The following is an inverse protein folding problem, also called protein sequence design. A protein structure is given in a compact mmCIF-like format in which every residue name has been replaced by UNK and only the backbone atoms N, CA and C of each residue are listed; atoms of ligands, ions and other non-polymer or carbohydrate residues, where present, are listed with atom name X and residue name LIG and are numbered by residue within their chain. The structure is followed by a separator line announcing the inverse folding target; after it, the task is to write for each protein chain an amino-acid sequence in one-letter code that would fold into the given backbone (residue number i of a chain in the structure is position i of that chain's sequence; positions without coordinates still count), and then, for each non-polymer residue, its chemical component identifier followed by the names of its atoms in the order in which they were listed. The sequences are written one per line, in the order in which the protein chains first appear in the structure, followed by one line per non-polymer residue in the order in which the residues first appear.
data_IF_450626878925
#
_entry.id   IF_450626878925
#
_cell.length_a   1.000
_cell.length_b   1.000
_cell.length_c   1.000
_cell.angle_alpha   90.00
_cell.angle_beta   90.00
_cell.angle_gamma   90.00
#
_symmetry.space_group_name_H-M   'P 1'
#
loop_
_entity.id
_entity.type
_entity.pdbx_description
1 polymer ?
#
# COMPACT_ATOMS: atom_id res chain seq x y z
N UNK A 1 -42.09 -44.68 12.31
CA UNK A 1 -41.66 -44.07 11.70
C UNK A 1 -41.89 -42.66 11.70
N UNK A 2 -41.76 -41.68 12.43
CA UNK A 2 -41.90 -40.17 13.04
C UNK A 2 -40.56 -40.02 13.05
N UNK A 3 -40.02 -40.79 14.44
CA UNK A 3 -38.61 -40.39 14.54
C UNK A 3 -37.26 -40.54 13.72
N UNK A 4 -37.66 -41.33 12.54
CA UNK A 4 -36.63 -41.39 11.23
C UNK A 4 -36.69 -40.53 10.43
N UNK A 5 -37.51 -39.47 10.35
CA UNK A 5 -37.98 -38.34 9.50
C UNK A 5 -37.57 -37.13 10.01
N UNK A 6 -36.97 -37.21 11.70
CA UNK A 6 -36.73 -36.04 12.91
C UNK A 6 -35.02 -35.78 12.44
N UNK A 7 -35.04 -37.25 12.07
CA UNK A 7 -32.99 -37.38 12.91
C UNK A 7 -32.78 -36.99 11.21
N UNK A 8 -33.41 -37.48 10.14
CA UNK A 8 -32.69 -36.94 8.60
C UNK A 8 -32.96 -35.33 8.59
N UNK A 9 -33.75 -34.51 9.01
CA UNK A 9 -33.36 -33.29 9.43
C UNK A 9 -32.76 -32.46 9.93
N UNK A 10 -32.40 -33.14 11.18
CA UNK A 10 -31.54 -32.43 11.94
C UNK A 10 -29.91 -32.85 11.40
N UNK A 11 -29.86 -33.71 11.10
CA UNK A 11 -28.63 -34.37 10.32
C UNK A 11 -28.12 -33.06 8.96
N UNK A 12 -29.06 -32.84 8.33
CA UNK A 12 -29.34 -31.99 6.98
C UNK A 12 -29.14 -30.62 7.57
N UNK A 13 -29.69 -30.33 8.91
CA UNK A 13 -29.39 -28.84 9.19
C UNK A 13 -28.05 -28.56 9.91
N UNK A 14 -27.63 -29.46 10.76
CA UNK A 14 -26.29 -29.43 11.32
C UNK A 14 -25.59 -29.22 10.02
N UNK A 15 -25.48 -30.28 8.98
CA UNK A 15 -24.36 -29.93 7.74
C UNK A 15 -24.82 -28.97 7.15
N UNK A 16 -25.47 -27.81 6.86
CA UNK A 16 -25.78 -26.73 6.46
C UNK A 16 -25.31 -25.57 7.22
N UNK A 17 -25.30 -26.09 8.58
CA UNK A 17 -24.68 -24.89 9.44
C UNK A 17 -23.05 -24.86 9.34
N UNK A 18 -22.67 -26.15 9.48
CA UNK A 18 -21.28 -25.76 9.32
C UNK A 18 -20.31 -25.81 8.09
N UNK A 19 -21.41 -25.90 6.38
CA UNK A 19 -20.89 -25.46 5.81
C UNK A 19 -20.69 -24.06 5.43
N UNK A 20 -21.91 -23.19 6.00
CA UNK A 20 -22.63 -22.04 6.37
C UNK A 20 -21.04 -20.77 6.74
N UNK A 21 -20.56 -21.91 7.92
CA UNK A 21 -19.69 -20.95 8.77
C UNK A 21 -18.42 -21.34 7.98
N UNK A 22 -17.80 -22.75 7.50
CA UNK A 22 -16.93 -22.42 6.59
C UNK A 22 -16.45 -21.63 4.61
N UNK A 23 -17.49 -20.84 5.07
CA UNK A 23 -17.50 -19.64 4.02
C UNK A 23 -17.70 -18.51 4.52
N UNK A 24 -17.65 -18.49 5.69
CA UNK A 24 -17.38 -16.89 6.74
C UNK A 24 -16.05 -16.92 6.97
N UNK A 25 -15.09 -17.55 6.67
CA UNK A 25 -13.55 -17.38 6.95
C UNK A 25 -12.77 -16.84 5.70
N UNK A 26 -13.17 -16.30 4.80
CA UNK A 26 -11.73 -15.71 4.15
C UNK A 26 -11.28 -14.77 5.14
N UNK A 27 -9.60 -15.15 5.31
CA UNK A 27 -8.83 -14.76 6.25
C UNK A 27 -8.12 -13.20 5.19
N UNK A 28 -7.93 -12.19 5.79
CA UNK A 28 -7.67 -11.35 4.75
C UNK A 28 -6.42 -11.50 5.72
N UNK A 29 -5.27 -11.04 4.78
CA UNK A 29 -4.11 -11.21 4.65
C UNK A 29 -3.72 -9.72 5.10
N UNK A 30 -2.18 -9.56 6.13
CA UNK A 30 -2.05 -8.16 6.08
C UNK A 30 -0.86 -7.90 5.20
N UNK A 31 -0.91 -6.65 3.95
CA UNK A 31 0.39 -6.33 3.37
C UNK A 31 1.53 -6.46 4.03
N UNK A 32 2.61 -6.96 3.18
CA UNK A 32 3.74 -6.36 3.71
C UNK A 32 4.76 -6.08 3.14
N UNK A 33 5.80 -4.77 3.58
CA UNK A 33 6.79 -4.54 2.70
C UNK A 33 7.40 -5.13 3.07
N UNK A 34 8.68 -6.15 1.58
CA UNK A 34 9.63 -6.71 2.35
C UNK A 34 10.96 -5.73 1.81
N UNK A 35 10.62 -4.60 1.00
CA UNK A 35 11.73 -3.77 0.64
C UNK A 35 11.53 -2.16 0.50
N UNK A 36 12.20 -1.08 0.45
CA UNK A 36 12.09 0.06 -0.30
C UNK A 36 13.55 0.26 -0.38
N UNK A 37 13.54 0.69 -1.60
CA UNK A 37 14.64 1.17 -2.37
C UNK A 37 14.97 2.82 -2.79
N UNK A 38 16.24 3.36 -2.47
CA UNK A 38 16.41 4.89 -3.12
C UNK A 38 17.35 4.94 -4.26
N UNK A 39 17.21 5.75 -5.22
CA UNK A 39 18.52 6.26 -6.07
C UNK A 39 18.43 7.19 -6.26
N UNK A 40 19.68 8.61 -6.52
CA UNK A 40 20.55 8.00 -5.26
C UNK A 40 20.07 7.97 -3.97
N UNK A 41 21.62 7.24 -3.40
CA UNK A 41 21.62 7.76 -1.90
C UNK A 41 23.19 7.58 -1.46
N UNK A 42 23.91 8.18 -1.45
CA UNK A 42 23.65 9.35 -1.05
C UNK A 42 23.26 10.71 -2.27
N UNK A 43 22.27 11.61 -2.08
CA UNK A 43 21.49 12.82 -2.87
C UNK A 43 21.90 13.96 -2.69
N UNK A 44 22.20 15.11 -4.07
CA UNK A 44 22.87 16.25 -3.47
C UNK A 44 21.94 16.98 -3.31
N UNK A 45 21.93 18.78 -2.72
CA UNK A 45 21.03 19.35 -2.49
C UNK A 45 20.06 19.38 -4.09
N UNK A 46 19.15 20.04 -4.18
CA UNK A 46 18.38 20.13 -4.86
C UNK A 46 18.20 19.12 -5.76
N UNK A 47 18.84 17.74 -5.53
CA UNK A 47 18.54 16.62 -6.24
C UNK A 47 17.18 15.70 -6.11
N UNK A 48 16.94 14.91 -7.18
CA UNK A 48 15.55 13.74 -7.00
C UNK A 48 16.29 12.55 -6.45
N UNK A 49 15.67 11.91 -5.61
CA UNK A 49 16.00 10.32 -5.42
C UNK A 49 14.54 9.57 -5.90
N UNK A 50 14.89 8.56 -6.86
CA UNK A 50 13.49 7.95 -7.22
C UNK A 50 13.46 6.61 -6.24
N UNK A 51 12.26 6.53 -5.47
CA UNK A 51 11.75 5.66 -4.20
C UNK A 51 11.36 4.76 -4.73
N UNK A 52 11.24 3.46 -4.30
CA UNK A 52 10.46 2.29 -4.86
C UNK A 52 10.19 1.25 -3.63
N UNK A 53 8.45 1.30 -3.20
CA UNK A 53 8.61 0.56 -2.42
C UNK A 53 7.95 -1.16 -2.94
N UNK A 54 8.49 -2.23 -2.22
CA UNK A 54 8.05 -3.78 -2.93
C UNK A 54 7.05 -4.04 -1.74
N UNK A 55 5.82 -4.13 -1.76
CA UNK A 55 5.09 -4.65 -0.80
C UNK A 55 4.32 -5.97 -1.69
N UNK A 56 3.98 -6.91 -1.07
CA UNK A 56 2.84 -7.88 -1.41
C UNK A 56 1.47 -8.16 -0.49
N UNK A 57 0.82 -8.44 -0.69
CA UNK A 57 -0.52 -9.12 -0.01
C UNK A 57 -0.63 -9.81 -0.47
N UNK A 58 -0.96 -11.14 0.22
CA UNK A 58 -1.28 -12.97 0.22
C UNK A 58 -2.06 -13.33 -0.96
N UNK A 59 -3.77 -12.31 -0.71
CA UNK A 59 -4.72 -12.19 -0.99
C UNK A 59 -5.43 -11.19 -2.63
N UNK A 60 -4.26 -10.50 -2.79
CA UNK A 60 -4.58 -9.14 -3.63
C UNK A 60 -5.10 -9.97 -5.11
N UNK A 61 -4.14 -10.99 -5.32
CA UNK A 61 -5.02 -11.82 -6.86
C UNK A 61 -6.64 -12.74 -6.23
N UNK A 62 -6.89 -12.52 -5.16
CA UNK A 62 -8.22 -13.27 -4.82
C UNK A 62 -9.42 -12.43 -5.38
N UNK A 63 -10.26 -13.06 -6.70
CA UNK A 63 -10.83 -12.22 -7.31
C UNK A 63 -12.47 -11.84 -6.78
N UNK A 64 -12.59 -12.41 -5.43
CA UNK A 64 -13.55 -12.53 -4.50
C UNK A 64 -13.42 -11.13 -3.20
N UNK A 65 -11.91 -10.98 -3.05
CA UNK A 65 -11.91 -9.80 -1.90
C UNK A 65 -11.64 -8.49 -2.63
N UNK A 66 -10.76 -8.72 -4.23
CA UNK A 66 -10.76 -7.29 -4.73
C UNK A 66 -9.49 -6.22 -3.97
N UNK A 67 -8.94 -6.73 -3.52
CA UNK A 67 -7.70 -5.92 -2.27
C UNK A 67 -6.78 -5.70 -3.14
N UNK A 68 -6.66 -4.42 -2.67
CA UNK A 68 -5.82 -3.59 -3.79
C UNK A 68 -4.46 -3.18 -2.50
N UNK A 69 -3.43 -2.87 -2.39
CA UNK A 69 -2.66 -2.08 -1.78
C UNK A 69 -2.54 -0.90 -2.34
N UNK A 70 -3.00 0.28 -1.17
CA UNK A 70 -2.75 1.36 -1.50
C UNK A 70 -1.30 1.69 -0.79
N UNK A 71 -0.62 3.05 -1.41
CA UNK A 71 0.40 3.49 -0.73
C UNK A 71 0.49 4.81 -0.20
N UNK A 72 0.89 5.22 1.22
CA UNK A 72 1.22 6.40 1.17
C UNK A 72 2.43 6.43 2.15
N UNK A 73 3.52 7.55 1.16
CA UNK A 73 5.11 8.18 1.52
C UNK A 73 4.52 9.82 2.19
N UNK A 74 5.61 9.73 3.23
CA UNK A 74 5.94 10.41 3.67
C UNK A 74 7.02 10.57 4.10
N UNK A 75 8.01 12.50 4.11
CA UNK A 75 9.02 12.59 4.44
C UNK A 75 9.30 13.90 5.61
N UNK A 76 10.30 14.06 6.57
CA UNK A 76 11.27 14.72 7.20
C UNK A 76 10.96 15.72 6.49
N UNK A 77 11.70 16.51 5.33
CA UNK A 77 11.29 17.52 4.84
C UNK A 77 11.44 16.83 3.26
N UNK A 78 11.59 17.97 2.29
CA UNK A 78 11.23 18.05 0.64
C UNK A 78 9.75 17.58 0.86
N UNK A 79 9.66 17.22 -0.62
CA UNK A 79 8.48 16.63 -1.46
C UNK A 79 8.46 15.81 -2.31
N UNK A 80 7.55 15.09 -2.88
CA UNK A 80 7.03 14.17 -3.20
C UNK A 80 6.30 14.64 -4.50
N UNK A 81 6.61 14.03 -5.85
CA UNK A 81 6.06 14.29 -6.61
C UNK A 81 5.49 13.16 -7.68
N UNK A 82 4.36 13.26 -7.44
CA UNK A 82 3.60 11.87 -8.62
C UNK A 82 3.05 12.35 -9.65
N UNK A 83 3.55 11.47 -10.57
CA UNK A 83 2.58 11.93 -12.20
C UNK A 83 1.30 11.56 -12.46
N UNK A 84 0.61 12.12 -12.45
CA UNK A 84 -0.81 11.84 -12.47
C UNK A 84 -1.39 11.65 -14.26
N UNK A 85 -1.25 10.01 -14.63
CA UNK A 85 -1.17 10.00 -15.73
C UNK A 85 -2.78 10.68 -16.81
N UNK A 86 -3.41 10.69 -15.92
CA UNK A 86 -4.94 11.85 -16.86
C UNK A 86 -4.69 13.29 -16.33
N UNK A 87 -3.84 13.83 -15.98
CA UNK A 87 -3.93 15.34 -15.87
C UNK A 87 -3.17 16.31 -16.25
N UNK A 88 -1.68 15.49 -16.55
CA UNK A 88 -0.49 16.60 -17.11
C UNK A 88 -0.01 17.47 -15.49
N UNK A 89 -0.69 16.69 -13.93
CA UNK A 89 -0.86 17.60 -12.94
C UNK A 89 0.30 17.12 -12.22
N UNK A 90 1.20 17.71 -11.91
CA UNK A 90 2.45 17.06 -10.98
C UNK A 90 1.88 17.59 -9.34
N UNK A 91 1.48 16.83 -8.41
CA UNK A 91 1.00 17.07 -7.09
C UNK A 91 2.54 17.00 -6.24
N UNK A 92 2.99 18.42 -5.59
CA UNK A 92 3.69 18.89 -4.71
C UNK A 92 3.02 18.65 -3.30
N UNK A 93 3.25 17.65 -2.45
CA UNK A 93 2.93 17.20 -1.13
C UNK A 93 4.11 17.06 -0.29
N UNK A 94 3.91 17.25 0.83
CA UNK A 94 5.49 16.35 1.82
C UNK A 94 4.62 14.86 2.03
N UNK A 95 3.39 14.56 1.96
CA UNK A 95 2.62 13.52 2.63
C UNK A 95 1.67 13.06 0.85
N UNK A 96 2.33 12.12 0.59
CA UNK A 96 2.05 11.68 -0.77
C UNK A 96 0.64 10.72 -0.29
N UNK A 97 -0.41 10.37 -0.43
CA UNK A 97 -1.27 9.22 -0.10
C UNK A 97 -2.26 8.95 -2.14
N UNK A 98 -1.92 7.62 -2.25
CA UNK A 98 -2.00 6.90 -3.66
C UNK A 98 -2.84 6.10 -3.41
N UNK A 99 -4.25 5.83 -3.98
CA UNK A 99 -4.90 5.26 -4.12
C UNK A 99 -4.80 4.48 -5.47
N UNK A 100 -4.62 3.17 -6.06
CA UNK A 100 -4.49 2.84 -7.33
C UNK A 100 -6.09 2.61 -7.70
N UNK A 101 -5.98 3.13 -8.78
CA UNK A 101 -7.77 3.21 -9.99
C UNK A 101 -7.17 2.04 -10.52
N UNK A 102 -8.03 1.29 -10.60
CA UNK A 102 -8.30 0.27 -11.40
C UNK A 102 -8.18 -0.06 -12.69
N UNK A 103 -8.32 0.80 -13.02
CA UNK A 103 -7.80 1.32 -14.97
C UNK A 103 -6.04 1.34 -15.34
N UNK A 104 -5.49 1.80 -14.26
CA UNK A 104 -4.30 2.17 -14.90
C UNK A 104 -2.89 1.42 -13.84
N UNK A 105 -2.84 0.65 -14.65
CA UNK A 105 -1.94 -0.75 -13.94
C UNK A 105 -0.63 -0.02 -13.77
N UNK A 106 -0.16 1.17 -14.53
CA UNK A 106 1.47 1.81 -14.32
C UNK A 106 1.82 2.42 -13.25
N UNK A 107 0.34 3.04 -12.47
CA UNK A 107 1.20 3.90 -11.47
C UNK A 107 0.43 3.28 -9.76
N UNK A 108 0.67 2.53 -9.44
CA UNK A 108 0.32 2.33 -8.18
C UNK A 108 0.57 2.45 -7.22
N UNK A 109 1.63 3.49 -7.19
CA UNK A 109 2.05 4.17 -6.14
C UNK A 109 3.19 3.81 -5.44
N UNK A 110 3.62 2.45 -5.94
CA UNK A 110 4.79 2.20 -5.34
C UNK A 110 6.24 2.41 -5.54
N UNK A 111 5.83 3.32 -6.75
CA UNK A 111 7.19 4.14 -7.66
C UNK A 111 7.06 5.36 -7.00
N UNK A 112 7.85 6.83 -6.83
CA UNK A 112 7.47 8.02 -6.71
C UNK A 112 9.07 8.61 -6.53
N UNK A 113 8.92 10.15 -6.85
CA UNK A 113 9.94 11.17 -6.84
C UNK A 113 10.03 11.42 -5.62
N UNK A 114 11.43 12.19 -4.89
CA UNK A 114 11.15 12.63 -3.62
C UNK A 114 12.03 13.67 -3.88
N UNK A 115 12.17 14.94 -3.60
CA UNK A 115 12.83 15.73 -4.16
C UNK A 115 13.26 16.90 -2.80
N UNK A 116 15.00 17.17 -3.03
CA UNK A 116 15.32 17.64 -1.58
C UNK A 116 15.31 19.47 -1.80
N UNK A 117 14.05 19.95 -2.07
CA UNK A 117 13.79 21.24 -1.98
C UNK A 117 12.32 21.14 -1.55
N UNK A 118 11.99 22.27 -0.46
CA UNK A 118 10.75 22.50 -0.20
C UNK A 118 9.80 22.79 -1.12
N UNK A 119 8.22 23.13 -0.89
CA UNK A 119 7.09 23.85 -1.54
C UNK A 119 7.35 25.22 -2.24
N UNK A 120 8.92 25.49 -1.81
CA UNK A 120 9.00 27.38 -2.16
C UNK A 120 9.78 27.11 -3.15
N UNK A 121 10.51 25.43 -3.11
CA UNK A 121 11.89 25.38 -4.10
C UNK A 121 13.09 25.58 -3.57
N UNK A 122 13.24 25.89 -2.11
CA UNK A 122 14.20 26.39 -1.57
C UNK A 122 14.85 24.82 -0.76
N UNK A 123 16.16 24.16 -0.85
CA UNK A 123 16.81 23.18 -0.81
C UNK A 123 16.38 22.73 0.67
N UNK A 124 16.74 21.71 1.05
CA UNK A 124 16.39 21.60 2.18
C UNK A 124 18.44 21.73 2.96
N UNK A 125 17.76 20.71 4.76
CA UNK A 125 19.40 21.34 5.32
C UNK A 125 19.98 19.91 4.68
N UNK A 126 21.32 19.69 4.73
CA UNK A 126 21.68 18.36 4.63
C UNK A 126 22.14 17.78 5.81
N UNK A 127 21.66 16.34 5.74
CA UNK A 127 21.92 15.42 6.60
C UNK A 127 21.02 14.18 6.60
N UNK A 128 20.84 13.59 6.97
CA UNK A 128 20.06 12.32 7.32
C UNK A 128 18.32 12.95 7.16
N UNK A 129 17.67 12.73 6.18
CA UNK A 129 16.18 12.60 6.10
C UNK A 129 15.47 10.97 5.82
N UNK A 130 14.14 11.06 6.94
CA UNK A 130 13.85 9.98 7.04
C UNK A 130 12.41 9.88 5.92
N UNK A 131 12.46 8.86 4.96
CA UNK A 131 11.07 8.30 4.33
C UNK A 131 11.10 7.65 4.59
N UNK A 132 9.66 7.39 4.99
CA UNK A 132 8.06 6.50 4.96
C UNK A 132 7.14 5.99 4.13
N UNK A 133 7.40 4.61 3.56
CA UNK A 133 6.24 4.06 3.18
C UNK A 133 5.07 3.63 4.15
N UNK A 134 3.67 4.01 4.21
CA UNK A 134 2.74 3.07 4.82
C UNK A 134 1.87 2.56 3.40
N UNK A 135 1.82 0.72 3.72
CA UNK A 135 0.90 0.18 2.34
C UNK A 135 0.02 -0.16 3.68
N UNK A 136 -1.09 -0.23 3.11
CA UNK A 136 -2.57 -0.42 3.55
C UNK A 136 -3.62 -1.20 2.09
N UNK A 137 -4.19 -1.86 2.69
CA UNK A 137 -5.12 -3.35 2.12
C UNK A 137 -6.46 -2.23 2.11
N UNK A 138 -7.71 -3.14 1.22
CA UNK A 138 -8.93 -2.67 1.47
C UNK A 138 -9.84 -2.73 2.36
N UNK A 139 -9.11 -3.27 3.70
CA UNK A 139 -9.63 -3.75 4.94
C UNK A 139 -8.90 -2.66 5.89
N UNK A 140 -8.21 -1.88 5.90
CA UNK A 140 -7.24 -1.44 6.66
C UNK A 140 -6.44 -1.85 7.30
N UNK A 141 -5.81 -3.05 6.97
CA UNK A 141 -4.40 -3.40 7.83
C UNK A 141 -3.36 -2.72 7.08
N UNK A 142 -2.34 -2.84 8.05
CA UNK A 142 -1.18 -2.09 7.62
C UNK A 142 0.13 -2.19 7.72
N UNK A 143 1.26 -2.06 6.66
CA UNK A 143 2.46 -2.45 7.13
C UNK A 143 3.54 -1.02 6.95
N UNK A 144 4.41 -0.34 7.89
CA UNK A 144 5.28 0.74 7.97
C UNK A 144 6.58 0.31 7.63
N UNK A 145 7.37 0.82 6.62
CA UNK A 145 8.44 0.98 6.63
C UNK A 145 9.42 2.63 6.32
N UNK A 146 10.29 2.53 7.17
CA UNK A 146 11.30 3.76 6.48
C UNK A 146 12.72 3.49 6.08
N UNK A 147 13.44 4.11 5.56
CA UNK A 147 14.56 4.50 5.50
C UNK A 147 14.98 5.74 5.86
N UNK A 148 16.27 5.62 5.93
CA UNK A 148 17.31 7.14 5.84
C UNK A 148 18.31 7.27 4.17
N UNK A 149 17.73 9.07 3.78
CA UNK A 149 18.17 9.32 2.87
C UNK A 149 19.58 10.22 3.41
N UNK A 150 20.34 10.51 2.57
CA UNK A 150 21.23 11.46 3.39
C UNK A 150 21.50 12.05 2.24
N UNK A 151 21.25 13.70 2.41
CA UNK A 151 21.63 15.05 1.55
C UNK A 151 22.98 15.93 1.73
N UNK A 152 23.17 15.93 0.61
CA UNK A 152 25.04 16.62 0.68
C UNK A 152 25.17 17.36 -0.33
#
# INVERSE_FOLDING_TARGET
MLNMVFQKYQNTFVLSMFAIVKLSCLSNYEPVISEITSDPNPVSKEGVVSLHCIAKDEDESDIRVKDSIRYKWSASAGFFLFPDSTKDTLYKTPDLYIVPDSSDSIFNGSMVYWFTVDSSGAAIDTGFHTITCQVSDANNAIDIHSILIKVQ
#
